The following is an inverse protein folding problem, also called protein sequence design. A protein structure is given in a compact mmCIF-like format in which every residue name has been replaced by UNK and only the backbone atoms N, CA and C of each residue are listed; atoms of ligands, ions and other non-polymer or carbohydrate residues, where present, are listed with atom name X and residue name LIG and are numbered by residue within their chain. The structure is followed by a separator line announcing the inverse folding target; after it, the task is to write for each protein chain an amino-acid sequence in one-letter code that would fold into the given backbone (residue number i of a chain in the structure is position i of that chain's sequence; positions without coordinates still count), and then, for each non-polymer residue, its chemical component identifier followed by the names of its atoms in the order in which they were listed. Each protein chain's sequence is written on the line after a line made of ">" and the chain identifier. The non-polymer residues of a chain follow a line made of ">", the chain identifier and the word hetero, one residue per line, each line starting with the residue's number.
data_IF_494140369959
#
_entry.id   IF_494140369959
#
_cell.length_a   1.000
_cell.length_b   1.000
_cell.length_c   1.000
_cell.angle_alpha   90.00
_cell.angle_beta   90.00
_cell.angle_gamma   90.00
#
_symmetry.space_group_name_H-M   'P 1'
#
loop_
_entity.id
_entity.type
_entity.pdbx_description
1 polymer ?
2 water ?
#
# COMPACT_ATOMS: atom_id res chain seq x y z
N UNK A 19 -4.24 -36.06 0.75
CA UNK A 19 -4.50 -35.02 1.77
C UNK A 19 -5.85 -35.25 2.45
N UNK A 20 -6.23 -34.30 3.32
CA UNK A 20 -7.51 -34.36 4.01
C UNK A 20 -8.35 -33.14 3.62
N UNK A 21 -9.68 -33.26 3.76
CA UNK A 21 -10.59 -32.19 3.35
C UNK A 21 -10.63 -31.05 4.34
N UNK A 22 -10.78 -31.40 5.61
CA UNK A 22 -10.89 -30.43 6.67
C UNK A 22 -9.51 -30.24 7.33
N UNK A 23 -9.11 -28.97 7.46
CA UNK A 23 -7.83 -28.62 8.08
C UNK A 23 -8.06 -28.06 9.48
N UNK A 24 -7.07 -28.25 10.34
CA UNK A 24 -7.10 -27.64 11.67
C UNK A 24 -6.35 -26.31 11.63
N UNK A 25 -7.08 -25.23 11.87
CA UNK A 25 -6.51 -23.88 11.82
C UNK A 25 -6.39 -23.26 13.20
N UNK A 26 -5.24 -22.68 13.48
CA UNK A 26 -5.04 -21.92 14.71
C UNK A 26 -4.99 -20.46 14.32
N UNK A 27 -5.94 -19.69 14.83
CA UNK A 27 -6.00 -18.26 14.55
C UNK A 27 -5.57 -17.47 15.79
N UNK A 28 -4.43 -16.81 15.69
CA UNK A 28 -3.89 -16.05 16.79
C UNK A 28 -4.41 -14.65 16.66
N UNK A 29 -5.30 -14.28 17.55
CA UNK A 29 -5.95 -13.02 17.44
C UNK A 29 -6.37 -12.61 18.80
N UNK A 30 -6.62 -11.34 18.97
CA UNK A 30 -7.00 -10.80 20.24
C UNK A 30 -8.48 -10.67 20.23
N UNK A 31 -9.13 -11.43 19.39
CA UNK A 31 -10.52 -11.29 19.12
C UNK A 31 -11.19 -12.54 19.59
N UNK A 32 -12.49 -12.47 19.86
CA UNK A 32 -13.24 -13.60 20.33
C UNK A 32 -13.38 -14.76 19.36
N UNK A 33 -13.61 -14.42 18.10
CA UNK A 33 -13.82 -15.42 17.08
C UNK A 33 -13.13 -15.01 15.81
N UNK A 34 -12.86 -15.98 14.96
CA UNK A 34 -12.14 -15.75 13.70
C UNK A 34 -12.99 -14.98 12.70
N UNK A 35 -14.27 -14.87 13.00
CA UNK A 35 -15.23 -14.27 12.08
C UNK A 35 -14.93 -12.79 11.86
N UNK A 36 -14.30 -12.19 12.85
CA UNK A 36 -13.86 -10.84 12.75
C UNK A 36 -12.70 -10.72 11.80
N UNK A 37 -11.75 -11.62 11.94
CA UNK A 37 -10.55 -11.65 11.11
C UNK A 37 -10.70 -12.07 9.66
N UNK A 38 -11.39 -13.16 9.44
CA UNK A 38 -11.64 -13.65 8.12
C UNK A 38 -12.96 -14.29 8.17
N UNK A 39 -13.97 -13.63 7.64
CA UNK A 39 -15.32 -14.13 7.61
C UNK A 39 -15.51 -15.33 6.74
N UNK A 40 -14.73 -15.44 5.70
CA UNK A 40 -14.86 -16.50 4.74
C UNK A 40 -14.66 -17.85 5.38
N UNK A 41 -13.89 -17.86 6.44
CA UNK A 41 -13.64 -19.08 7.20
C UNK A 41 -14.93 -19.74 7.68
N UNK A 42 -15.99 -18.94 7.82
CA UNK A 42 -17.26 -19.47 8.28
C UNK A 42 -17.89 -20.39 7.23
N UNK A 43 -17.47 -20.21 5.99
CA UNK A 43 -18.08 -20.93 4.88
C UNK A 43 -17.27 -22.15 4.47
N UNK A 44 -16.18 -22.40 5.18
CA UNK A 44 -15.29 -23.50 4.84
C UNK A 44 -15.41 -24.64 5.86
N UNK A 45 -14.97 -25.86 5.46
CA UNK A 45 -15.13 -26.99 6.37
C UNK A 45 -14.02 -27.15 7.43
N UNK A 46 -13.10 -26.19 7.50
CA UNK A 46 -11.97 -26.30 8.41
C UNK A 46 -12.33 -25.97 9.87
N UNK A 47 -11.67 -26.65 10.81
CA UNK A 47 -11.94 -26.43 12.22
C UNK A 47 -11.02 -25.31 12.73
N UNK A 48 -11.59 -24.35 13.45
CA UNK A 48 -10.88 -23.14 13.86
C UNK A 48 -10.72 -23.03 15.37
N UNK A 49 -9.48 -22.84 15.81
CA UNK A 49 -9.19 -22.57 17.21
C UNK A 49 -8.66 -21.15 17.31
N UNK A 50 -9.02 -20.46 18.38
CA UNK A 50 -8.55 -19.11 18.59
C UNK A 50 -7.72 -19.07 19.87
N UNK A 51 -6.54 -18.47 19.82
CA UNK A 51 -5.72 -18.24 21.00
C UNK A 51 -5.12 -16.85 20.88
N UNK A 52 -4.68 -16.27 22.00
CA UNK A 52 -4.15 -14.92 21.98
C UNK A 52 -2.82 -14.88 21.23
N UNK A 53 -2.48 -13.73 20.63
CA UNK A 53 -1.27 -13.69 19.81
C UNK A 53 0.00 -13.55 20.66
N UNK A 54 0.33 -14.61 21.39
CA UNK A 54 1.53 -14.68 22.21
C UNK A 54 2.15 -16.05 22.02
N UNK A 55 3.43 -16.17 22.26
CA UNK A 55 4.13 -17.40 22.05
C UNK A 55 3.52 -18.58 22.76
N UNK A 56 2.92 -18.34 23.90
CA UNK A 56 2.35 -19.41 24.66
C UNK A 56 1.26 -20.07 23.88
N UNK A 57 0.86 -19.46 22.78
CA UNK A 57 -0.18 -20.04 21.95
C UNK A 57 0.15 -21.36 21.32
N UNK A 58 1.40 -21.51 20.94
CA UNK A 58 1.91 -22.71 20.30
C UNK A 58 1.98 -23.89 21.21
N UNK A 59 1.83 -23.62 22.49
CA UNK A 59 1.88 -24.63 23.51
C UNK A 59 0.56 -25.31 23.59
N UNK A 60 -0.39 -24.80 22.86
CA UNK A 60 -1.70 -25.37 22.84
C UNK A 60 -1.56 -26.75 22.28
N UNK A 61 -2.20 -27.70 22.92
CA UNK A 61 -2.15 -29.06 22.46
C UNK A 61 -3.09 -29.02 21.32
N UNK A 62 -3.07 -30.02 20.47
CA UNK A 62 -3.97 -29.98 19.36
C UNK A 62 -3.25 -29.62 18.11
N UNK A 63 -3.51 -30.43 17.12
CA UNK A 63 -2.92 -30.33 15.83
C UNK A 63 -3.30 -29.12 15.09
N UNK A 64 -2.38 -28.66 14.28
CA UNK A 64 -2.64 -27.53 13.48
C UNK A 64 -1.98 -27.69 12.16
N UNK A 65 -2.76 -27.56 11.11
CA UNK A 65 -2.29 -27.62 9.77
C UNK A 65 -1.63 -26.33 9.35
N UNK A 66 -2.24 -25.23 9.74
CA UNK A 66 -1.79 -23.89 9.43
C UNK A 66 -2.09 -22.90 10.52
N UNK A 67 -1.35 -21.81 10.53
CA UNK A 67 -1.59 -20.77 11.51
C UNK A 67 -1.90 -19.43 10.87
N UNK A 68 -3.03 -18.85 11.21
CA UNK A 68 -3.41 -17.53 10.71
C UNK A 68 -3.03 -16.48 11.75
N UNK A 69 -2.22 -15.52 11.34
CA UNK A 69 -1.77 -14.46 12.24
C UNK A 69 -2.57 -13.19 11.94
N UNK A 70 -3.35 -12.74 12.92
CA UNK A 70 -4.18 -11.54 12.76
C UNK A 70 -3.31 -10.29 12.82
N UNK A 71 -3.12 -9.66 11.68
CA UNK A 71 -2.21 -8.53 11.59
C UNK A 71 -2.93 -7.28 11.11
N UNK A 72 -4.24 -7.20 11.36
CA UNK A 72 -5.04 -6.08 10.87
C UNK A 72 -4.78 -4.74 11.60
N UNK A 73 -4.39 -4.77 12.87
CA UNK A 73 -4.32 -3.54 13.67
C UNK A 73 -2.92 -3.15 14.11
N UNK A 74 -2.11 -4.13 14.50
CA UNK A 74 -0.81 -3.79 15.04
C UNK A 74 0.31 -4.46 14.23
N UNK A 75 0.74 -3.81 13.16
CA UNK A 75 1.72 -4.42 12.25
C UNK A 75 3.02 -4.80 12.93
N UNK A 76 3.54 -3.97 13.82
CA UNK A 76 4.83 -4.26 14.43
C UNK A 76 4.78 -5.47 15.38
N UNK A 77 3.71 -5.57 16.17
CA UNK A 77 3.54 -6.72 17.07
C UNK A 77 3.50 -8.00 16.27
N UNK A 78 2.70 -7.98 15.21
CA UNK A 78 2.54 -9.14 14.35
C UNK A 78 3.87 -9.51 13.71
N UNK A 79 4.61 -8.49 13.26
CA UNK A 79 5.87 -8.71 12.59
C UNK A 79 6.88 -9.39 13.52
N UNK A 80 7.04 -8.85 14.72
CA UNK A 80 8.02 -9.41 15.63
C UNK A 80 7.61 -10.80 16.13
N UNK A 81 6.31 -11.00 16.32
CA UNK A 81 5.78 -12.29 16.74
C UNK A 81 6.09 -13.31 15.66
N UNK A 82 5.91 -12.92 14.40
CA UNK A 82 6.13 -13.83 13.28
C UNK A 82 7.61 -14.17 13.14
N UNK A 83 8.48 -13.16 13.27
CA UNK A 83 9.92 -13.37 13.21
C UNK A 83 10.35 -14.35 14.31
N UNK A 84 9.87 -14.12 15.53
CA UNK A 84 10.16 -14.99 16.66
C UNK A 84 9.75 -16.42 16.38
N UNK A 85 8.49 -16.62 16.03
CA UNK A 85 8.06 -17.96 15.80
C UNK A 85 8.78 -18.61 14.68
N UNK A 86 8.93 -17.93 13.56
CA UNK A 86 9.63 -18.55 12.47
C UNK A 86 11.11 -18.70 12.74
N UNK A 87 11.69 -17.70 13.38
CA UNK A 87 13.09 -17.74 13.73
C UNK A 87 13.80 -17.76 12.42
N UNK A 88 15.11 -17.80 12.42
CA UNK A 88 15.74 -17.87 11.14
C UNK A 88 15.35 -19.22 10.67
N UNK A 89 15.18 -19.34 9.38
CA UNK A 89 14.79 -20.61 8.83
C UNK A 89 15.98 -21.49 9.05
N UNK A 90 15.74 -22.78 8.96
CA UNK A 90 14.39 -23.21 8.67
C UNK A 90 14.16 -24.68 8.86
N UNK A 91 12.91 -25.05 9.08
CA UNK A 91 12.60 -26.44 9.20
C UNK A 91 11.52 -26.62 8.17
N UNK A 92 11.69 -27.59 7.31
CA UNK A 92 10.70 -27.84 6.31
C UNK A 92 9.50 -28.29 7.11
N UNK A 93 9.80 -28.86 8.25
CA UNK A 93 8.86 -29.44 9.20
C UNK A 93 7.99 -28.50 9.98
N UNK A 94 8.24 -27.22 9.91
CA UNK A 94 7.45 -26.27 10.67
C UNK A 94 6.04 -26.05 10.15
N UNK A 95 5.18 -25.54 11.00
CA UNK A 95 3.83 -25.21 10.63
C UNK A 95 3.90 -23.91 9.90
N UNK A 96 3.11 -23.79 8.84
CA UNK A 96 3.07 -22.60 8.03
C UNK A 96 2.31 -21.46 8.65
N UNK A 97 2.70 -20.21 8.36
CA UNK A 97 2.00 -19.07 8.92
C UNK A 97 1.51 -18.16 7.79
N UNK A 98 0.23 -17.83 7.82
CA UNK A 98 -0.33 -16.88 6.89
C UNK A 98 -0.77 -15.64 7.66
N UNK A 99 -0.33 -14.47 7.23
CA UNK A 99 -0.71 -13.24 7.92
C UNK A 99 -1.96 -12.61 7.28
N UNK A 100 -2.99 -12.38 8.10
CA UNK A 100 -4.17 -11.67 7.62
C UNK A 100 -3.91 -10.20 7.83
N UNK A 101 -3.78 -9.48 6.73
CA UNK A 101 -3.35 -8.09 6.75
C UNK A 101 -4.38 -7.21 6.03
N UNK A 102 -4.53 -5.97 6.50
CA UNK A 102 -5.43 -5.00 5.86
C UNK A 102 -4.87 -4.38 4.60
N UNK A 103 -5.67 -3.58 3.89
CA UNK A 103 -5.17 -3.00 2.66
C UNK A 103 -4.09 -1.94 2.93
N UNK A 104 -4.22 -1.23 4.05
CA UNK A 104 -3.28 -0.20 4.44
C UNK A 104 -1.83 -0.67 4.54
N UNK A 105 -1.60 -1.65 5.40
CA UNK A 105 -0.24 -2.16 5.65
C UNK A 105 0.32 -3.46 5.08
N UNK A 106 -0.19 -3.83 3.90
CA UNK A 106 0.32 -4.58 2.76
C UNK A 106 1.64 -4.03 2.23
N UNK A 107 1.87 -2.73 2.44
CA UNK A 107 3.08 -2.08 2.02
C UNK A 107 4.14 -2.43 3.06
N UNK A 108 3.68 -2.94 4.20
CA UNK A 108 4.56 -3.27 5.31
C UNK A 108 5.00 -4.73 5.36
N UNK A 109 4.38 -5.61 4.59
CA UNK A 109 4.79 -7.00 4.63
C UNK A 109 5.97 -7.20 3.71
N UNK A 110 6.96 -7.92 4.20
CA UNK A 110 8.16 -8.18 3.43
C UNK A 110 8.70 -9.55 3.80
N UNK A 111 9.85 -9.89 3.25
CA UNK A 111 10.43 -11.20 3.48
C UNK A 111 10.88 -11.36 4.91
N UNK A 112 11.12 -10.24 5.60
CA UNK A 112 11.59 -10.26 6.98
C UNK A 112 10.58 -10.91 7.92
N UNK A 113 9.30 -10.84 7.57
CA UNK A 113 8.25 -11.44 8.39
C UNK A 113 8.39 -12.95 8.45
N UNK A 114 8.87 -13.53 7.35
CA UNK A 114 9.00 -14.97 7.15
C UNK A 114 7.64 -15.67 7.14
N UNK A 115 6.64 -14.99 6.57
CA UNK A 115 5.32 -15.57 6.36
C UNK A 115 5.34 -16.50 5.15
N UNK A 116 4.33 -17.35 5.02
CA UNK A 116 4.27 -18.30 3.93
C UNK A 116 3.25 -17.87 2.89
N UNK A 117 2.29 -17.08 3.35
CA UNK A 117 1.37 -16.37 2.50
C UNK A 117 0.65 -15.27 3.29
N UNK A 118 -0.15 -14.49 2.56
CA UNK A 118 -0.77 -13.29 3.04
C UNK A 118 -2.25 -13.33 2.63
N UNK A 119 -3.13 -12.75 3.43
CA UNK A 119 -4.55 -12.70 3.07
C UNK A 119 -5.17 -11.41 3.52
N UNK A 120 -6.00 -10.82 2.66
CA UNK A 120 -6.84 -9.71 3.06
C UNK A 120 -8.07 -10.26 3.80
N UNK A 121 -8.56 -9.52 4.80
CA UNK A 121 -9.75 -9.97 5.54
C UNK A 121 -11.02 -10.08 4.68
N UNK A 122 -11.00 -9.48 3.48
CA UNK A 122 -12.17 -9.50 2.58
C UNK A 122 -12.07 -10.63 1.55
N UNK A 123 -11.05 -11.46 1.66
CA UNK A 123 -10.88 -12.56 0.72
C UNK A 123 -12.05 -13.51 0.83
N UNK A 124 -12.54 -13.99 -0.31
CA UNK A 124 -13.64 -14.93 -0.31
C UNK A 124 -13.20 -16.36 -0.05
N UNK A 125 -14.17 -17.27 0.12
CA UNK A 125 -13.87 -18.65 0.52
C UNK A 125 -12.97 -19.38 -0.47
N UNK A 126 -13.16 -19.16 -1.77
CA UNK A 126 -12.36 -19.87 -2.76
C UNK A 126 -10.88 -19.52 -2.61
N UNK A 127 -10.59 -18.23 -2.41
CA UNK A 127 -9.20 -17.80 -2.28
C UNK A 127 -8.56 -18.27 -0.97
N UNK A 128 -9.33 -18.18 0.11
CA UNK A 128 -8.87 -18.63 1.39
C UNK A 128 -8.54 -20.10 1.30
N UNK A 129 -9.47 -20.86 0.74
CA UNK A 129 -9.28 -22.30 0.59
C UNK A 129 -8.04 -22.61 -0.24
N UNK A 130 -7.93 -21.94 -1.39
CA UNK A 130 -6.82 -22.17 -2.31
C UNK A 130 -5.48 -21.91 -1.61
N UNK A 131 -5.44 -20.82 -0.87
CA UNK A 131 -4.23 -20.40 -0.18
C UNK A 131 -3.82 -21.33 0.95
N UNK A 132 -4.81 -21.76 1.72
CA UNK A 132 -4.55 -22.67 2.82
C UNK A 132 -4.03 -23.99 2.28
N UNK A 133 -4.63 -24.49 1.21
CA UNK A 133 -4.18 -25.74 0.61
C UNK A 133 -2.79 -25.62 0.00
N UNK A 134 -2.48 -24.51 -0.65
CA UNK A 134 -1.17 -24.37 -1.27
C UNK A 134 -0.08 -24.34 -0.21
N UNK A 135 -0.40 -23.74 0.92
CA UNK A 135 0.60 -23.58 1.96
C UNK A 135 0.84 -24.86 2.77
N UNK A 136 -0.01 -25.86 2.61
CA UNK A 136 0.23 -27.15 3.22
C UNK A 136 0.93 -28.19 2.33
N UNK A 137 1.64 -27.70 1.30
CA UNK A 137 2.17 -28.54 0.23
C UNK A 137 3.65 -28.29 -0.05
N UNK B 20 15.13 -0.86 -6.99
CA UNK B 20 14.35 -1.14 -8.18
C UNK B 20 12.90 -0.72 -7.99
N UNK B 21 12.59 0.53 -8.29
CA UNK B 21 11.25 1.04 -8.08
C UNK B 21 10.29 0.40 -9.02
N UNK B 22 10.63 0.42 -10.31
CA UNK B 22 9.78 -0.12 -11.34
C UNK B 22 10.30 -1.47 -11.72
N UNK B 23 9.43 -2.42 -11.95
CA UNK B 23 9.83 -3.72 -12.41
C UNK B 23 9.36 -3.90 -13.83
N UNK B 24 10.07 -4.73 -14.59
CA UNK B 24 9.63 -5.05 -15.94
C UNK B 24 8.82 -6.35 -15.92
N UNK B 25 7.53 -6.25 -16.25
CA UNK B 25 6.63 -7.39 -16.22
C UNK B 25 6.26 -7.88 -17.61
N UNK B 26 6.35 -9.19 -17.78
CA UNK B 26 5.87 -9.83 -18.99
C UNK B 26 4.53 -10.49 -18.70
N UNK B 27 3.50 -10.00 -19.37
CA UNK B 27 2.15 -10.55 -19.22
C UNK B 27 1.87 -11.45 -20.42
N UNK B 28 1.67 -12.72 -20.16
CA UNK B 28 1.47 -13.69 -21.24
C UNK B 28 -0.01 -13.89 -21.44
N UNK B 29 -0.52 -13.35 -22.55
CA UNK B 29 -1.94 -13.29 -22.75
C UNK B 29 -2.32 -13.20 -24.22
N UNK B 30 -3.53 -13.66 -24.54
CA UNK B 30 -4.04 -13.57 -25.91
C UNK B 30 -4.72 -12.22 -26.11
N UNK B 31 -4.36 -11.26 -25.28
CA UNK B 31 -5.10 -10.02 -25.24
C UNK B 31 -4.17 -8.90 -25.70
N UNK B 32 -4.75 -7.81 -26.16
CA UNK B 32 -3.99 -6.69 -26.70
C UNK B 32 -3.20 -5.98 -25.63
N UNK B 33 -3.80 -5.86 -24.44
CA UNK B 33 -3.15 -5.22 -23.30
C UNK B 33 -3.54 -5.89 -21.99
N UNK B 34 -2.79 -5.57 -20.95
CA UNK B 34 -2.97 -6.20 -19.64
C UNK B 34 -4.18 -5.69 -18.89
N UNK B 35 -4.77 -4.59 -19.35
CA UNK B 35 -5.86 -3.98 -18.60
C UNK B 35 -7.10 -4.87 -18.52
N UNK B 36 -7.20 -5.84 -19.42
CA UNK B 36 -8.28 -6.83 -19.35
C UNK B 36 -7.90 -7.91 -18.34
N UNK B 37 -6.62 -8.18 -18.21
CA UNK B 37 -6.21 -9.21 -17.31
C UNK B 37 -6.09 -8.75 -15.91
N UNK B 38 -5.31 -7.71 -15.69
CA UNK B 38 -5.15 -7.16 -14.38
C UNK B 38 -5.25 -5.70 -14.48
N UNK B 39 -6.39 -5.16 -14.16
CA UNK B 39 -6.59 -3.73 -14.28
C UNK B 39 -5.68 -2.94 -13.38
N UNK B 40 -5.39 -3.43 -12.20
CA UNK B 40 -4.68 -2.61 -11.20
C UNK B 40 -3.28 -2.26 -11.67
N UNK B 41 -2.77 -3.02 -12.62
CA UNK B 41 -1.45 -2.79 -13.17
C UNK B 41 -1.35 -1.39 -13.77
N UNK B 42 -2.50 -0.84 -14.16
CA UNK B 42 -2.53 0.46 -14.79
C UNK B 42 -2.19 1.58 -13.82
N UNK B 43 -2.33 1.29 -12.53
CA UNK B 43 -2.14 2.27 -11.47
C UNK B 43 -0.79 2.15 -10.75
N UNK B 44 0.07 1.26 -11.25
CA UNK B 44 1.37 1.01 -10.63
C UNK B 44 2.50 1.53 -11.53
N UNK B 45 3.71 1.73 -10.98
CA UNK B 45 4.77 2.32 -11.80
C UNK B 45 5.54 1.33 -12.68
N UNK B 46 5.19 0.04 -12.63
CA UNK B 46 5.93 -1.00 -13.35
C UNK B 46 5.65 -0.95 -14.85
N UNK B 47 6.64 -1.33 -15.65
CA UNK B 47 6.43 -1.28 -17.09
C UNK B 47 6.01 -2.65 -17.60
N UNK B 48 4.93 -2.66 -18.36
CA UNK B 48 4.26 -3.89 -18.75
C UNK B 48 4.35 -4.12 -20.24
N UNK B 49 4.82 -5.29 -20.63
CA UNK B 49 4.70 -5.68 -22.03
C UNK B 49 3.90 -6.99 -22.13
N UNK B 50 3.28 -7.17 -23.29
CA UNK B 50 2.39 -8.29 -23.53
C UNK B 50 2.93 -9.21 -24.62
N UNK B 51 2.86 -10.52 -24.38
CA UNK B 51 3.20 -11.50 -25.40
C UNK B 51 2.15 -12.61 -25.37
N UNK B 52 2.00 -13.33 -26.47
CA UNK B 52 1.05 -14.44 -26.56
C UNK B 52 1.51 -15.58 -25.65
N UNK B 53 0.61 -16.42 -25.19
CA UNK B 53 1.07 -17.46 -24.29
C UNK B 53 1.63 -18.63 -25.04
N UNK B 54 2.73 -18.41 -25.74
CA UNK B 54 3.39 -19.46 -26.49
C UNK B 54 4.87 -19.41 -26.30
N UNK B 55 5.49 -20.56 -26.38
CA UNK B 55 6.90 -20.63 -26.14
C UNK B 55 7.59 -19.76 -27.16
N UNK B 56 7.11 -19.76 -28.38
CA UNK B 56 7.72 -18.95 -29.41
C UNK B 56 7.66 -17.48 -29.09
N UNK B 57 6.56 -17.04 -28.52
CA UNK B 57 6.36 -15.64 -28.25
C UNK B 57 7.40 -15.14 -27.28
N UNK B 58 7.85 -16.01 -26.42
CA UNK B 58 8.76 -15.61 -25.37
C UNK B 58 10.19 -15.61 -25.76
N UNK B 59 10.50 -15.89 -27.01
CA UNK B 59 11.88 -16.10 -27.34
C UNK B 59 12.77 -14.92 -27.05
N UNK B 60 12.41 -13.72 -27.42
CA UNK B 60 13.27 -12.65 -26.99
C UNK B 60 12.56 -11.44 -26.56
N UNK B 61 11.95 -11.47 -25.39
CA UNK B 61 11.25 -10.33 -24.92
C UNK B 61 12.22 -9.33 -24.34
N UNK B 62 13.39 -9.80 -23.94
CA UNK B 62 14.32 -8.96 -23.21
C UNK B 62 14.16 -9.17 -21.74
N UNK B 63 14.38 -8.15 -20.96
CA UNK B 63 14.34 -8.34 -19.54
C UNK B 63 12.93 -8.46 -19.00
N UNK B 64 12.85 -9.12 -17.87
CA UNK B 64 11.64 -9.42 -17.12
C UNK B 64 12.01 -9.77 -15.68
N UNK B 65 11.21 -9.28 -14.74
CA UNK B 65 11.42 -9.54 -13.34
C UNK B 65 10.42 -10.55 -12.86
N UNK B 66 9.24 -10.48 -13.43
CA UNK B 66 8.12 -11.33 -13.08
C UNK B 66 7.36 -11.66 -14.36
N UNK B 67 6.82 -12.86 -14.44
CA UNK B 67 5.89 -13.19 -15.51
C UNK B 67 4.48 -13.30 -14.93
N UNK B 68 3.56 -12.51 -15.46
CA UNK B 68 2.15 -12.70 -15.14
C UNK B 68 1.58 -13.59 -16.23
N UNK B 69 0.98 -14.69 -15.80
CA UNK B 69 0.38 -15.65 -16.71
C UNK B 69 -1.14 -15.49 -16.68
N UNK B 70 -1.71 -15.13 -17.82
CA UNK B 70 -3.16 -14.94 -17.87
C UNK B 70 -3.87 -16.30 -17.90
N UNK B 71 -4.54 -16.64 -16.79
CA UNK B 71 -5.19 -17.95 -16.65
C UNK B 71 -6.69 -17.86 -16.39
N UNK B 72 -7.31 -16.76 -16.82
CA UNK B 72 -8.75 -16.56 -16.64
C UNK B 72 -9.60 -17.49 -17.49
N UNK B 73 -9.12 -17.89 -18.67
CA UNK B 73 -9.99 -18.58 -19.62
C UNK B 73 -9.61 -20.02 -19.91
N UNK B 74 -8.33 -20.26 -20.18
CA UNK B 74 -7.89 -21.57 -20.60
C UNK B 74 -6.90 -22.12 -19.58
N UNK B 75 -7.43 -22.73 -18.53
CA UNK B 75 -6.64 -23.14 -17.38
C UNK B 75 -5.59 -24.19 -17.73
N UNK B 76 -5.96 -25.14 -18.57
CA UNK B 76 -5.07 -26.23 -18.92
C UNK B 76 -3.85 -25.72 -19.68
N UNK B 77 -4.08 -24.79 -20.62
CA UNK B 77 -2.98 -24.23 -21.38
C UNK B 77 -2.03 -23.56 -20.42
N UNK B 78 -2.59 -22.75 -19.53
CA UNK B 78 -1.80 -21.99 -18.59
C UNK B 78 -0.99 -22.91 -17.70
N UNK B 79 -1.62 -23.98 -17.22
CA UNK B 79 -0.97 -24.92 -16.34
C UNK B 79 0.24 -25.54 -17.03
N UNK B 80 0.06 -26.06 -18.24
CA UNK B 80 1.16 -26.73 -18.93
C UNK B 80 2.24 -25.74 -19.38
N UNK B 81 1.83 -24.53 -19.72
CA UNK B 81 2.76 -23.47 -20.11
C UNK B 81 3.66 -23.16 -18.94
N UNK B 82 3.03 -23.10 -17.78
CA UNK B 82 3.69 -22.79 -16.54
C UNK B 82 4.65 -23.92 -16.15
N UNK B 83 4.17 -25.15 -16.25
CA UNK B 83 4.96 -26.33 -15.97
C UNK B 83 6.20 -26.34 -16.85
N UNK B 84 6.02 -26.03 -18.12
CA UNK B 84 7.13 -25.93 -19.06
C UNK B 84 8.18 -24.92 -18.64
N UNK B 85 7.76 -23.66 -18.44
CA UNK B 85 8.72 -22.61 -18.11
C UNK B 85 9.58 -22.96 -16.90
N UNK B 86 8.97 -23.63 -15.92
CA UNK B 86 9.65 -24.05 -14.71
C UNK B 86 10.10 -25.51 -14.80
N UNK B 87 11.36 -25.72 -15.16
CA UNK B 87 11.87 -27.08 -15.31
C UNK B 87 12.66 -27.21 -16.59
N UNK B 88 12.93 -26.06 -17.20
CA UNK B 88 13.64 -25.97 -18.46
C UNK B 88 15.13 -26.21 -18.21
N UNK B 89 15.51 -26.09 -16.94
CA UNK B 89 16.83 -26.49 -16.48
C UNK B 89 17.96 -25.54 -16.83
N UNK B 90 17.64 -24.26 -17.05
CA UNK B 90 18.67 -23.23 -17.24
C UNK B 90 18.38 -22.03 -16.36
N UNK B 93 13.69 -19.49 -16.31
CA UNK B 93 13.18 -20.62 -15.55
C UNK B 93 13.11 -20.29 -14.08
N UNK B 94 14.07 -19.50 -13.64
CA UNK B 94 14.15 -19.06 -12.26
C UNK B 94 13.35 -17.80 -12.10
N UNK B 95 12.94 -17.24 -13.23
CA UNK B 95 12.04 -16.11 -13.28
C UNK B 95 10.72 -16.50 -12.68
N UNK B 96 10.27 -15.72 -11.70
CA UNK B 96 9.03 -16.02 -11.00
C UNK B 96 7.82 -15.86 -11.85
N UNK B 97 6.81 -16.65 -11.56
CA UNK B 97 5.58 -16.64 -12.32
C UNK B 97 4.42 -16.47 -11.37
N UNK B 98 3.56 -15.50 -11.65
CA UNK B 98 2.31 -15.37 -10.93
C UNK B 98 1.17 -15.69 -11.91
N UNK B 99 0.28 -16.59 -11.53
CA UNK B 99 -0.85 -16.92 -12.39
C UNK B 99 -2.02 -16.04 -11.99
N UNK B 100 -2.66 -15.43 -12.98
CA UNK B 100 -3.87 -14.64 -12.76
C UNK B 100 -5.08 -15.52 -13.03
N UNK B 101 -5.77 -15.88 -11.96
CA UNK B 101 -6.79 -16.91 -12.05
C UNK B 101 -8.12 -16.32 -11.64
N UNK B 102 -9.18 -16.73 -12.33
CA UNK B 102 -10.53 -16.31 -11.96
C UNK B 102 -11.01 -17.06 -10.74
N UNK B 103 -12.21 -16.73 -10.27
CA UNK B 103 -12.64 -17.17 -8.95
C UNK B 103 -13.04 -18.63 -8.63
N UNK B 104 -13.43 -19.50 -9.57
CA UNK B 104 -13.15 -19.47 -10.98
C UNK B 104 -12.34 -20.74 -11.19
N UNK B 105 -11.04 -20.58 -11.40
CA UNK B 105 -10.14 -21.73 -11.52
C UNK B 105 -9.24 -21.86 -10.31
N UNK B 106 -9.57 -21.12 -9.25
CA UNK B 106 -8.85 -21.19 -8.00
C UNK B 106 -8.72 -22.65 -7.52
N UNK B 107 -9.77 -23.44 -7.71
CA UNK B 107 -9.75 -24.85 -7.35
C UNK B 107 -8.75 -25.65 -8.22
N UNK B 108 -8.41 -25.12 -9.38
CA UNK B 108 -7.54 -25.84 -10.31
C UNK B 108 -6.06 -25.58 -10.03
N UNK B 109 -5.76 -24.59 -9.19
CA UNK B 109 -4.36 -24.28 -8.92
C UNK B 109 -3.79 -25.25 -7.88
N UNK B 110 -2.64 -25.83 -8.19
CA UNK B 110 -1.96 -26.74 -7.28
C UNK B 110 -0.46 -26.54 -7.38
N UNK B 111 0.29 -27.36 -6.66
CA UNK B 111 1.74 -27.23 -6.67
C UNK B 111 2.31 -27.68 -8.00
N UNK B 112 1.53 -28.46 -8.76
CA UNK B 112 1.99 -28.95 -10.05
C UNK B 112 2.27 -27.81 -11.02
N UNK B 113 1.56 -26.69 -10.86
CA UNK B 113 1.73 -25.55 -11.76
C UNK B 113 3.13 -24.99 -11.60
N UNK B 114 3.65 -25.10 -10.38
CA UNK B 114 4.92 -24.52 -9.99
C UNK B 114 4.88 -22.99 -10.06
N UNK B 115 3.74 -22.41 -9.69
CA UNK B 115 3.64 -20.94 -9.61
C UNK B 115 4.28 -20.45 -8.33
N UNK B 116 4.63 -19.18 -8.33
CA UNK B 116 5.27 -18.55 -7.19
C UNK B 116 4.24 -17.76 -6.41
N UNK B 117 3.16 -17.36 -7.08
CA UNK B 117 1.99 -16.82 -6.41
C UNK B 117 0.83 -16.71 -7.39
N UNK B 118 -0.34 -16.37 -6.86
CA UNK B 118 -1.53 -16.24 -7.70
C UNK B 118 -2.24 -14.92 -7.41
N UNK B 119 -2.95 -14.41 -8.40
CA UNK B 119 -3.72 -13.18 -8.22
C UNK B 119 -5.08 -13.33 -8.89
N UNK B 120 -6.12 -12.82 -8.24
CA UNK B 120 -7.41 -12.67 -8.88
C UNK B 120 -7.38 -11.40 -9.76
N UNK B 121 -8.05 -11.43 -10.92
CA UNK B 121 -8.01 -10.24 -11.79
C UNK B 121 -8.57 -8.98 -11.13
N UNK B 122 -9.36 -9.16 -10.08
CA UNK B 122 -9.97 -8.03 -9.37
C UNK B 122 -9.07 -7.54 -8.25
N UNK B 123 -7.84 -8.04 -8.16
CA UNK B 123 -6.94 -7.58 -7.12
C UNK B 123 -6.60 -6.10 -7.30
N UNK B 124 -6.63 -5.36 -6.19
CA UNK B 124 -6.30 -3.95 -6.23
C UNK B 124 -4.80 -3.74 -6.22
N UNK B 125 -4.37 -2.49 -6.43
CA UNK B 125 -2.96 -2.13 -6.62
C UNK B 125 -2.08 -2.50 -5.44
N UNK B 126 -2.57 -2.35 -4.22
CA UNK B 126 -1.74 -2.61 -3.04
C UNK B 126 -1.35 -4.08 -2.96
N UNK B 127 -2.30 -4.96 -3.25
CA UNK B 127 -2.04 -6.39 -3.21
C UNK B 127 -1.18 -6.84 -4.40
N UNK B 128 -1.45 -6.29 -5.58
CA UNK B 128 -0.64 -6.59 -6.75
C UNK B 128 0.81 -6.20 -6.49
N UNK B 129 1.01 -4.98 -5.99
CA UNK B 129 2.37 -4.53 -5.69
C UNK B 129 3.01 -5.38 -4.60
N UNK B 130 2.25 -5.73 -3.57
CA UNK B 130 2.80 -6.52 -2.47
C UNK B 130 3.31 -7.85 -3.02
N UNK B 131 2.47 -8.48 -3.83
CA UNK B 131 2.79 -9.79 -4.36
C UNK B 131 3.93 -9.80 -5.39
N UNK B 132 4.01 -8.75 -6.21
CA UNK B 132 5.13 -8.60 -7.14
C UNK B 132 6.44 -8.41 -6.38
N UNK B 133 6.43 -7.53 -5.38
CA UNK B 133 7.61 -7.27 -4.57
C UNK B 133 8.06 -8.52 -3.84
N UNK B 134 7.12 -9.25 -3.27
CA UNK B 134 7.48 -10.39 -2.44
C UNK B 134 8.00 -11.52 -3.28
N UNK B 135 7.52 -11.60 -4.51
CA UNK B 135 7.93 -12.68 -5.40
C UNK B 135 9.27 -12.36 -6.04
N UNK B 136 9.72 -11.11 -5.93
CA UNK B 136 11.09 -10.76 -6.37
C UNK B 136 12.10 -10.67 -5.23
N UNK B 137 11.63 -10.67 -3.98
CA UNK B 137 12.52 -10.56 -2.82
C UNK B 137 12.66 -11.90 -2.09
N UNK C 19 -5.88 34.08 3.67
CA UNK C 19 -6.31 35.46 3.98
C UNK C 19 -7.73 35.51 4.55
N UNK C 20 -8.55 34.53 4.20
CA UNK C 20 -9.94 34.43 4.68
C UNK C 20 -10.16 33.11 5.43
N UNK C 21 -11.24 33.02 6.21
CA UNK C 21 -11.53 31.80 6.98
C UNK C 21 -12.15 30.73 6.11
N UNK C 22 -13.32 31.07 5.57
CA UNK C 22 -14.11 30.12 4.88
C UNK C 22 -13.63 30.13 3.47
N UNK C 23 -13.44 28.93 2.94
CA UNK C 23 -13.08 28.76 1.57
C UNK C 23 -14.26 28.07 0.98
N UNK C 24 -14.37 28.15 -0.33
CA UNK C 24 -15.38 27.38 -1.06
C UNK C 24 -14.78 26.06 -1.54
N UNK C 25 -15.32 24.96 -1.05
CA UNK C 25 -14.83 23.66 -1.44
C UNK C 25 -15.86 22.99 -2.33
N UNK C 26 -15.37 22.49 -3.46
CA UNK C 26 -16.15 21.70 -4.40
C UNK C 26 -15.74 20.25 -4.27
N UNK C 27 -16.68 19.40 -3.92
CA UNK C 27 -16.40 17.98 -3.75
C UNK C 27 -17.03 17.18 -4.89
N UNK C 28 -16.18 16.49 -5.65
CA UNK C 28 -16.59 15.69 -6.81
C UNK C 28 -16.84 14.30 -6.34
N UNK C 29 -18.10 13.90 -6.30
CA UNK C 29 -18.43 12.62 -5.69
C UNK C 29 -19.76 12.11 -6.21
N UNK C 30 -19.85 10.79 -6.35
CA UNK C 30 -21.11 10.16 -6.76
C UNK C 30 -22.10 10.14 -5.60
N UNK C 31 -21.71 10.77 -4.51
CA UNK C 31 -22.30 10.60 -3.19
C UNK C 31 -23.23 11.77 -2.92
N UNK C 32 -24.15 11.57 -1.97
CA UNK C 32 -25.17 12.58 -1.65
C UNK C 32 -24.59 13.84 -1.00
N UNK C 33 -23.67 13.65 -0.05
CA UNK C 33 -23.01 14.76 0.62
C UNK C 33 -21.56 14.43 0.99
N UNK C 34 -20.82 15.46 1.38
CA UNK C 34 -19.39 15.33 1.67
C UNK C 34 -19.10 14.58 2.97
N UNK C 35 -20.11 14.30 3.77
CA UNK C 35 -19.88 13.67 5.05
C UNK C 35 -19.36 12.24 4.91
N UNK C 36 -19.75 11.60 3.83
CA UNK C 36 -19.26 10.28 3.55
C UNK C 36 -17.79 10.33 3.17
N UNK C 37 -17.43 11.29 2.35
CA UNK C 37 -16.06 11.44 1.91
C UNK C 37 -15.05 11.92 2.93
N UNK C 38 -15.40 12.97 3.64
CA UNK C 38 -14.54 13.58 4.63
C UNK C 38 -15.40 14.14 5.70
N UNK C 39 -15.60 13.38 6.75
CA UNK C 39 -16.47 13.77 7.84
C UNK C 39 -15.99 15.03 8.53
N UNK C 40 -14.69 15.22 8.57
CA UNK C 40 -14.08 16.33 9.25
C UNK C 40 -14.52 17.65 8.70
N UNK C 41 -14.76 17.71 7.42
CA UNK C 41 -15.18 18.94 6.76
C UNK C 41 -16.39 19.56 7.43
N UNK C 42 -17.19 18.72 8.07
CA UNK C 42 -18.43 19.15 8.68
C UNK C 42 -18.14 19.98 9.93
N UNK C 43 -16.93 19.82 10.46
CA UNK C 43 -16.53 20.48 11.69
C UNK C 43 -15.71 21.74 11.43
N UNK C 44 -15.53 22.07 10.14
CA UNK C 44 -14.73 23.21 9.73
C UNK C 44 -15.65 24.35 9.25
N UNK C 45 -15.13 25.59 9.19
CA UNK C 45 -15.96 26.74 8.82
C UNK C 45 -16.11 26.97 7.32
N UNK C 46 -15.57 26.08 6.49
CA UNK C 46 -15.59 26.25 5.03
C UNK C 46 -16.95 25.84 4.45
N UNK C 47 -17.31 26.40 3.30
CA UNK C 47 -18.58 26.05 2.67
C UNK C 47 -18.38 24.93 1.64
N UNK C 48 -19.18 23.88 1.72
CA UNK C 48 -18.98 22.69 0.90
C UNK C 48 -20.15 22.44 -0.03
N UNK C 49 -19.89 22.23 -1.29
CA UNK C 49 -20.96 21.95 -2.22
C UNK C 49 -20.52 20.72 -2.93
N UNK C 50 -21.47 19.95 -3.40
CA UNK C 50 -21.13 18.71 -4.05
C UNK C 50 -21.60 18.68 -5.47
N UNK C 51 -20.87 17.97 -6.30
CA UNK C 51 -21.23 17.79 -7.70
C UNK C 51 -20.78 16.41 -8.18
N UNK C 52 -21.40 15.93 -9.25
CA UNK C 52 -21.08 14.62 -9.81
C UNK C 52 -19.66 14.66 -10.36
N UNK C 53 -18.94 13.53 -10.31
CA UNK C 53 -17.55 13.54 -10.75
C UNK C 53 -17.41 13.45 -12.27
N UNK C 54 -17.87 14.49 -12.97
CA UNK C 54 -17.84 14.51 -14.42
C UNK C 54 -17.44 15.90 -14.89
N UNK C 55 -16.49 16.01 -15.78
CA UNK C 55 -15.96 17.31 -16.08
C UNK C 55 -17.06 18.24 -16.43
N UNK C 56 -18.18 17.72 -16.91
CA UNK C 56 -19.24 18.60 -17.33
C UNK C 56 -19.70 19.46 -16.16
N UNK C 57 -19.89 18.83 -15.01
CA UNK C 57 -20.38 19.55 -13.85
C UNK C 57 -19.35 20.59 -13.52
N UNK C 58 -18.10 20.22 -13.68
CA UNK C 58 -17.05 21.16 -13.40
C UNK C 58 -17.08 22.34 -14.33
N UNK C 59 -17.30 22.08 -15.61
CA UNK C 59 -17.29 23.12 -16.62
C UNK C 59 -18.38 24.13 -16.33
N UNK C 60 -19.49 23.64 -15.81
CA UNK C 60 -20.64 24.43 -15.44
C UNK C 60 -20.45 24.89 -14.02
N UNK C 61 -19.26 24.61 -13.51
CA UNK C 61 -18.85 24.96 -12.16
C UNK C 61 -18.76 26.45 -11.88
N UNK C 62 -19.03 26.82 -10.64
CA UNK C 62 -19.06 28.19 -10.20
C UNK C 62 -17.75 28.63 -9.61
N UNK C 63 -17.67 28.79 -8.30
CA UNK C 63 -16.42 29.19 -7.70
C UNK C 63 -15.95 28.26 -6.62
N UNK C 64 -14.66 27.96 -6.65
CA UNK C 64 -14.06 27.12 -5.64
C UNK C 64 -12.64 27.56 -5.38
N UNK C 65 -12.18 27.39 -4.15
CA UNK C 65 -10.82 27.66 -3.79
C UNK C 65 -10.02 26.38 -3.92
N UNK C 66 -10.69 25.29 -3.66
CA UNK C 66 -10.11 23.95 -3.68
C UNK C 66 -11.16 22.98 -4.20
N UNK C 67 -10.75 21.96 -4.94
CA UNK C 67 -11.66 20.87 -5.18
C UNK C 67 -11.13 19.61 -4.52
N UNK C 68 -12.00 18.97 -3.74
CA UNK C 68 -11.72 17.67 -3.16
C UNK C 68 -12.25 16.62 -4.12
N UNK C 69 -11.37 15.71 -4.53
CA UNK C 69 -11.73 14.66 -5.45
C UNK C 69 -11.95 13.37 -4.67
N UNK C 70 -13.17 12.83 -4.74
CA UNK C 70 -13.49 11.59 -4.03
C UNK C 70 -12.90 10.40 -4.76
N UNK C 71 -11.83 9.83 -4.20
CA UNK C 71 -11.11 8.77 -4.86
C UNK C 71 -11.03 7.49 -4.05
N UNK C 72 -12.00 7.26 -3.17
CA UNK C 72 -12.04 6.06 -2.32
C UNK C 72 -12.37 4.76 -3.07
N UNK C 73 -13.07 4.87 -4.19
CA UNK C 73 -13.68 3.69 -4.80
C UNK C 73 -13.20 3.33 -6.20
N UNK C 74 -13.17 4.31 -7.11
CA UNK C 74 -12.82 4.05 -8.49
C UNK C 74 -11.54 4.82 -8.83
N UNK C 75 -10.41 4.18 -8.61
CA UNK C 75 -9.13 4.86 -8.70
C UNK C 75 -8.80 5.32 -10.12
N UNK C 76 -9.14 4.53 -11.12
CA UNK C 76 -8.86 4.87 -12.52
C UNK C 76 -9.67 6.08 -13.00
N UNK C 77 -10.94 6.12 -12.61
CA UNK C 77 -11.82 7.23 -12.96
C UNK C 77 -11.32 8.52 -12.34
N UNK C 78 -11.01 8.45 -11.04
CA UNK C 78 -10.54 9.61 -10.29
C UNK C 78 -9.21 10.07 -10.86
N UNK C 79 -8.34 9.12 -11.18
CA UNK C 79 -7.04 9.45 -11.75
C UNK C 79 -7.19 10.24 -13.06
N UNK C 80 -8.03 9.75 -13.97
CA UNK C 80 -8.19 10.43 -15.26
C UNK C 80 -8.97 11.73 -15.14
N UNK C 81 -9.94 11.77 -14.23
CA UNK C 81 -10.73 12.96 -13.96
C UNK C 81 -9.79 14.07 -13.48
N UNK C 82 -8.87 13.65 -12.63
CA UNK C 82 -7.91 14.53 -12.02
C UNK C 82 -6.96 15.06 -13.07
N UNK C 83 -6.57 14.18 -14.01
CA UNK C 83 -5.73 14.56 -15.14
C UNK C 83 -6.44 15.62 -15.99
N UNK C 84 -7.72 15.40 -16.27
CA UNK C 84 -8.54 16.38 -17.03
C UNK C 84 -8.65 17.75 -16.38
N UNK C 85 -8.97 17.77 -15.08
CA UNK C 85 -9.16 19.03 -14.35
C UNK C 85 -8.00 20.00 -14.46
N UNK C 86 -6.80 19.47 -14.29
CA UNK C 86 -5.65 20.30 -14.05
C UNK C 86 -4.92 20.43 -15.35
N UNK C 87 -5.31 19.59 -16.28
CA UNK C 87 -4.65 19.53 -17.58
C UNK C 87 -5.00 20.68 -18.50
N UNK C 88 -6.25 21.15 -18.40
CA UNK C 88 -6.73 22.23 -19.26
C UNK C 88 -5.91 23.50 -19.08
N UNK C 94 -6.83 26.75 -12.86
CA UNK C 94 -5.74 26.14 -12.12
C UNK C 94 -6.02 26.05 -10.62
N UNK C 95 -7.23 25.64 -10.28
CA UNK C 95 -7.59 25.52 -8.88
C UNK C 95 -7.05 24.22 -8.31
N UNK C 96 -6.60 24.27 -7.06
CA UNK C 96 -5.93 23.16 -6.41
C UNK C 96 -6.80 21.97 -6.20
N UNK C 97 -6.21 20.80 -6.26
CA UNK C 97 -6.97 19.57 -6.14
C UNK C 97 -6.40 18.73 -5.02
N UNK C 98 -7.26 18.32 -4.10
CA UNK C 98 -6.82 17.36 -3.11
C UNK C 98 -7.56 16.06 -3.33
N UNK C 99 -6.82 14.97 -3.50
CA UNK C 99 -7.46 13.68 -3.69
C UNK C 99 -7.67 13.00 -2.33
N UNK C 100 -8.90 12.60 -2.07
CA UNK C 100 -9.25 11.85 -0.88
C UNK C 100 -9.18 10.37 -1.23
N UNK C 101 -8.16 9.68 -0.69
CA UNK C 101 -7.84 8.32 -1.08
C UNK C 101 -8.00 7.37 0.09
N UNK C 102 -8.47 6.15 -0.19
CA UNK C 102 -8.52 5.12 0.85
C UNK C 102 -7.13 4.56 1.06
N UNK C 103 -6.95 3.79 2.13
CA UNK C 103 -5.62 3.35 2.48
C UNK C 103 -5.03 2.39 1.43
N UNK C 104 -5.90 1.65 0.75
CA UNK C 104 -5.50 0.76 -0.33
C UNK C 104 -5.16 1.51 -1.61
N UNK C 105 -5.77 2.68 -1.77
CA UNK C 105 -5.51 3.56 -2.91
C UNK C 105 -4.17 4.27 -2.89
N UNK C 106 -3.64 4.50 -1.69
CA UNK C 106 -2.43 5.28 -1.50
C UNK C 106 -1.25 4.92 -2.42
N UNK C 107 -1.04 3.62 -2.65
CA UNK C 107 0.01 3.14 -3.54
C UNK C 107 -0.28 3.53 -5.01
N UNK C 108 -1.52 3.92 -5.31
CA UNK C 108 -1.89 4.22 -6.68
C UNK C 108 -1.61 5.67 -7.06
N UNK C 109 -1.36 6.54 -6.08
CA UNK C 109 -1.11 7.95 -6.41
C UNK C 109 0.33 8.18 -6.89
N UNK C 110 0.45 8.98 -7.93
CA UNK C 110 1.76 9.32 -8.49
C UNK C 110 1.71 10.73 -9.04
N UNK C 111 2.83 11.18 -9.61
CA UNK C 111 2.92 12.53 -10.16
C UNK C 111 2.01 12.69 -11.37
N UNK C 112 1.59 11.58 -11.96
CA UNK C 112 0.75 11.60 -13.14
C UNK C 112 -0.64 12.19 -12.90
N UNK C 113 -1.14 12.08 -11.68
CA UNK C 113 -2.47 12.60 -11.33
C UNK C 113 -2.49 14.11 -11.36
N UNK C 114 -1.36 14.71 -11.03
CA UNK C 114 -1.21 16.17 -10.92
C UNK C 114 -2.07 16.75 -9.77
N UNK C 115 -2.13 16.03 -8.65
CA UNK C 115 -2.80 16.52 -7.44
C UNK C 115 -1.85 17.46 -6.72
N UNK C 116 -2.39 18.30 -5.85
CA UNK C 116 -1.58 19.21 -5.06
C UNK C 116 -1.39 18.64 -3.65
N UNK C 117 -2.33 17.80 -3.21
CA UNK C 117 -2.18 17.01 -1.99
C UNK C 117 -3.15 15.83 -1.91
N UNK C 118 -3.00 15.02 -0.87
CA UNK C 118 -3.87 13.85 -0.62
C UNK C 118 -4.33 13.84 0.82
N UNK C 119 -5.48 13.21 1.04
CA UNK C 119 -6.03 13.06 2.37
C UNK C 119 -6.65 11.67 2.52
N UNK C 120 -6.43 11.04 3.67
CA UNK C 120 -7.24 9.89 4.03
C UNK C 120 -8.60 10.45 4.47
N UNK C 121 -9.68 9.71 4.17
CA UNK C 121 -11.02 10.12 4.59
C UNK C 121 -11.16 10.19 6.11
N UNK C 122 -10.20 9.58 6.83
CA UNK C 122 -10.18 9.57 8.30
C UNK C 122 -9.38 10.70 8.91
N UNK C 123 -8.88 11.61 8.08
CA UNK C 123 -8.15 12.78 8.58
C UNK C 123 -9.06 13.62 9.47
N UNK C 124 -8.55 14.03 10.63
CA UNK C 124 -9.33 14.85 11.53
C UNK C 124 -9.27 16.28 11.04
N UNK C 125 -10.08 17.16 11.67
CA UNK C 125 -10.25 18.54 11.20
C UNK C 125 -8.96 19.35 11.16
N UNK C 126 -8.08 19.19 12.16
CA UNK C 126 -6.88 20.02 12.22
C UNK C 126 -6.00 19.72 11.01
N UNK C 127 -5.90 18.45 10.64
CA UNK C 127 -5.11 18.10 9.48
C UNK C 127 -5.76 18.60 8.19
N UNK C 128 -7.06 18.38 8.06
CA UNK C 128 -7.77 18.81 6.86
C UNK C 128 -7.58 20.30 6.66
N UNK C 129 -7.78 21.05 7.73
CA UNK C 129 -7.61 22.49 7.68
C UNK C 129 -6.19 22.89 7.30
N UNK C 130 -5.20 22.24 7.92
CA UNK C 130 -3.80 22.59 7.64
C UNK C 130 -3.53 22.40 6.17
N UNK C 131 -4.02 21.29 5.65
CA UNK C 131 -3.79 20.90 4.27
C UNK C 131 -4.46 21.81 3.23
N UNK C 132 -5.71 22.20 3.51
CA UNK C 132 -6.45 23.11 2.64
C UNK C 132 -5.74 24.45 2.54
N UNK C 133 -5.24 24.92 3.69
CA UNK C 133 -4.56 26.21 3.74
C UNK C 133 -3.23 26.18 3.04
N UNK C 134 -2.48 25.10 3.20
CA UNK C 134 -1.15 25.00 2.61
C UNK C 134 -1.24 24.90 1.10
N UNK C 135 -2.37 24.40 0.62
CA UNK C 135 -2.57 24.20 -0.81
C UNK C 135 -3.14 25.46 -1.48
N UNK C 136 -3.60 26.43 -0.68
CA UNK C 136 -4.07 27.72 -1.20
C UNK C 136 -3.08 28.86 -0.94
N UNK C 137 -2.06 28.59 -0.13
CA UNK C 137 -1.06 29.60 0.22
C UNK C 137 0.28 29.33 -0.46
N UNK D 19 13.43 5.88 -10.49
CA UNK D 19 13.42 5.95 -9.01
C UNK D 19 14.03 4.69 -8.38
N UNK D 20 14.21 4.73 -7.06
CA UNK D 20 14.80 3.61 -6.33
C UNK D 20 13.79 3.02 -5.36
N UNK D 21 13.98 1.76 -4.98
CA UNK D 21 13.07 1.07 -4.07
C UNK D 21 13.27 1.62 -2.68
N UNK D 22 14.52 1.66 -2.25
CA UNK D 22 14.90 2.17 -0.96
C UNK D 22 15.38 3.61 -1.12
N UNK D 23 14.91 4.49 -0.26
CA UNK D 23 15.31 5.89 -0.25
C UNK D 23 16.23 6.15 0.92
N UNK D 24 17.13 7.12 0.79
CA UNK D 24 17.92 7.54 1.95
C UNK D 24 17.18 8.66 2.68
N UNK D 25 16.73 8.40 3.90
CA UNK D 25 16.02 9.42 4.66
C UNK D 25 16.90 9.95 5.77
N UNK D 26 16.97 11.27 5.87
CA UNK D 26 17.67 11.90 6.96
C UNK D 26 16.67 12.46 7.96
N UNK D 27 16.70 11.93 9.18
CA UNK D 27 15.81 12.42 10.22
C UNK D 27 16.58 13.30 11.22
N UNK D 28 16.23 14.57 11.28
CA UNK D 28 16.91 15.48 12.15
C UNK D 28 16.11 15.62 13.39
N UNK D 29 16.57 15.00 14.44
CA UNK D 29 15.87 15.04 15.68
C UNK D 29 16.85 14.97 16.79
N UNK D 30 16.43 15.35 17.97
CA UNK D 30 17.30 15.29 19.11
C UNK D 30 17.12 13.93 19.69
N UNK D 31 16.23 13.16 19.11
CA UNK D 31 15.99 11.83 19.60
C UNK D 31 17.05 10.88 19.08
N UNK D 32 17.20 9.76 19.76
CA UNK D 32 18.15 8.72 19.41
C UNK D 32 17.88 7.96 18.14
N UNK D 33 16.62 7.64 17.89
CA UNK D 33 16.21 6.89 16.70
C UNK D 33 14.90 7.43 16.11
N UNK D 34 14.65 7.14 14.84
CA UNK D 34 13.47 7.66 14.19
C UNK D 34 12.19 7.00 14.67
N UNK D 35 12.32 5.94 15.47
CA UNK D 35 11.16 5.17 15.90
C UNK D 35 10.22 5.97 16.82
N UNK D 36 10.81 6.92 17.51
CA UNK D 36 10.06 7.83 18.32
C UNK D 36 9.30 8.79 17.46
N UNK D 37 9.97 9.30 16.44
CA UNK D 37 9.36 10.27 15.55
C UNK D 37 8.29 9.76 14.63
N UNK D 38 8.59 8.69 13.93
CA UNK D 38 7.67 8.09 13.01
C UNK D 38 7.84 6.64 13.12
N UNK D 39 6.98 6.01 13.86
CA UNK D 39 7.09 4.60 14.11
C UNK D 39 7.00 3.77 12.86
N UNK D 40 6.19 4.18 11.92
CA UNK D 40 5.96 3.43 10.69
C UNK D 40 7.21 3.22 9.88
N UNK D 41 8.09 4.16 9.96
CA UNK D 41 9.33 4.08 9.20
C UNK D 41 10.00 2.73 9.37
N UNK D 42 9.73 2.06 10.49
CA UNK D 42 10.34 0.77 10.79
C UNK D 42 9.81 -0.33 9.87
N UNK D 43 8.63 -0.10 9.31
CA UNK D 43 7.94 -1.08 8.49
C UNK D 43 8.14 -0.84 7.00
N UNK D 44 8.99 0.12 6.64
CA UNK D 44 9.23 0.45 5.24
C UNK D 44 10.66 0.05 4.86
N UNK D 45 10.94 -0.09 3.55
CA UNK D 45 12.27 -0.55 3.15
C UNK D 45 13.33 0.56 3.07
N UNK D 46 13.01 1.78 3.47
CA UNK D 46 13.94 2.90 3.32
C UNK D 46 14.99 2.90 4.42
N UNK D 47 16.18 3.36 4.10
CA UNK D 47 17.25 3.38 5.09
C UNK D 47 17.26 4.76 5.78
N UNK D 48 17.22 4.73 7.11
CA UNK D 48 17.03 5.93 7.90
C UNK D 48 18.29 6.27 8.69
N UNK D 49 18.77 7.49 8.51
CA UNK D 49 19.89 8.02 9.26
C UNK D 49 19.42 9.12 10.16
N UNK D 50 20.02 9.24 11.33
CA UNK D 50 19.59 10.25 12.28
C UNK D 50 20.73 11.26 12.50
N UNK D 51 20.37 12.54 12.54
CA UNK D 51 21.32 13.59 12.88
C UNK D 51 20.66 14.61 13.81
N UNK D 52 21.49 15.37 14.52
CA UNK D 52 21.00 16.44 15.39
C UNK D 52 20.44 17.54 14.51
N UNK D 53 19.43 18.28 15.02
CA UNK D 53 18.80 19.31 14.18
C UNK D 53 19.58 20.63 14.12
N UNK D 54 20.74 20.59 13.46
CA UNK D 54 21.58 21.77 13.26
C UNK D 54 22.02 21.76 11.80
N UNK D 55 21.98 22.91 11.14
CA UNK D 55 22.44 23.00 9.75
C UNK D 55 23.86 22.44 9.61
N UNK D 56 24.64 22.61 10.68
CA UNK D 56 26.02 22.12 10.72
C UNK D 56 26.14 20.59 10.63
N UNK D 57 25.09 19.88 11.02
CA UNK D 57 25.08 18.43 11.01
C UNK D 57 25.01 17.76 9.65
N UNK D 58 24.75 18.55 8.63
CA UNK D 58 24.61 18.07 7.26
C UNK D 58 25.82 17.44 6.61
N UNK D 59 26.99 17.73 7.15
CA UNK D 59 28.26 17.30 6.60
C UNK D 59 28.50 15.83 6.40
N UNK D 60 28.23 15.00 7.40
CA UNK D 60 28.38 13.56 7.27
C UNK D 60 27.26 13.06 8.14
N UNK D 61 26.27 12.31 7.65
CA UNK D 61 26.03 11.90 6.28
C UNK D 61 25.47 13.10 5.62
N UNK D 62 25.30 13.07 4.31
CA UNK D 62 25.56 11.91 3.49
C UNK D 62 24.51 12.12 2.41
N UNK D 63 24.35 11.21 1.48
CA UNK D 63 23.34 11.39 0.47
C UNK D 63 22.00 11.21 1.07
N UNK D 64 20.99 11.87 0.53
CA UNK D 64 19.68 11.73 1.06
C UNK D 64 18.70 12.09 -0.01
N UNK D 65 17.50 11.53 0.07
CA UNK D 65 16.47 11.79 -0.89
C UNK D 65 15.36 12.60 -0.31
N UNK D 66 15.25 12.58 1.01
CA UNK D 66 14.26 13.37 1.72
C UNK D 66 14.81 13.69 3.12
N UNK D 67 14.46 14.85 3.65
CA UNK D 67 14.76 15.15 5.04
C UNK D 67 13.48 15.15 5.86
N UNK D 68 13.43 14.32 6.89
CA UNK D 68 12.33 14.37 7.85
C UNK D 68 12.76 15.26 9.01
N UNK D 69 11.96 16.28 9.27
CA UNK D 69 12.23 17.23 10.33
C UNK D 69 11.35 16.92 11.52
N UNK D 70 11.97 16.56 12.65
CA UNK D 70 11.20 16.27 13.87
C UNK D 70 10.66 17.57 14.45
N UNK D 71 9.34 17.76 14.35
CA UNK D 71 8.74 19.01 14.82
C UNK D 71 7.63 18.78 15.82
N UNK D 72 7.70 17.67 16.55
CA UNK D 72 6.69 17.35 17.56
C UNK D 72 6.77 18.25 18.82
N UNK D 73 7.94 18.81 19.12
CA UNK D 73 8.14 19.45 20.41
C UNK D 73 8.48 20.93 20.35
N UNK D 74 9.38 21.30 19.45
CA UNK D 74 9.84 22.67 19.42
C UNK D 74 9.54 23.29 18.07
N UNK D 75 8.33 23.85 17.94
CA UNK D 75 7.86 24.38 16.66
C UNK D 75 8.71 25.52 16.13
N UNK D 76 9.18 26.41 17.00
CA UNK D 76 9.92 27.59 16.54
C UNK D 76 11.28 27.21 15.94
N UNK D 77 12.01 26.35 16.65
CA UNK D 77 13.32 25.88 16.20
C UNK D 77 13.19 25.13 14.89
N UNK D 78 12.16 24.28 14.81
CA UNK D 78 11.90 23.50 13.61
C UNK D 78 11.59 24.42 12.45
N UNK D 79 10.78 25.45 12.72
CA UNK D 79 10.41 26.40 11.68
C UNK D 79 11.64 27.10 11.11
N UNK D 80 12.52 27.58 11.99
CA UNK D 80 13.70 28.28 11.52
C UNK D 80 14.73 27.32 10.89
N UNK D 81 14.80 26.08 11.37
CA UNK D 81 15.72 25.09 10.79
C UNK D 81 15.29 24.78 9.37
N UNK D 82 13.97 24.67 9.20
CA UNK D 82 13.40 24.36 7.91
C UNK D 82 13.66 25.54 6.97
N UNK D 83 13.54 26.76 7.52
CA UNK D 83 13.87 27.98 6.78
C UNK D 83 15.34 28.03 6.36
N UNK D 84 16.23 27.64 7.27
CA UNK D 84 17.67 27.58 7.01
C UNK D 84 17.97 26.66 5.84
N UNK D 85 17.51 25.41 5.95
CA UNK D 85 17.81 24.38 4.96
C UNK D 85 17.42 24.75 3.52
N UNK D 86 16.37 25.54 3.36
CA UNK D 86 15.92 26.00 2.03
C UNK D 86 16.43 27.42 1.75
N UNK D 87 16.57 27.78 0.48
CA UNK D 87 16.93 29.16 0.13
C UNK D 87 18.31 29.75 0.39
N UNK D 88 19.22 28.90 0.86
CA UNK D 88 20.68 29.05 0.85
C UNK D 88 21.32 27.80 0.25
N UNK D 94 17.21 21.99 -4.44
CA UNK D 94 17.22 21.62 -3.03
C UNK D 94 16.54 20.29 -2.80
N UNK D 95 16.82 19.76 -1.63
CA UNK D 95 16.37 18.45 -1.21
C UNK D 95 15.01 18.73 -0.59
N UNK D 96 14.07 17.79 -0.73
CA UNK D 96 12.74 17.96 -0.13
C UNK D 96 12.75 17.80 1.38
N UNK D 97 11.84 18.50 2.05
CA UNK D 97 11.67 18.41 3.50
C UNK D 97 10.24 18.05 3.85
N UNK D 98 10.10 17.07 4.75
CA UNK D 98 8.80 16.77 5.32
C UNK D 98 8.87 17.03 6.81
N UNK D 99 7.97 17.86 7.32
CA UNK D 99 7.95 18.11 8.74
C UNK D 99 7.00 17.12 9.38
N UNK D 100 7.48 16.43 10.42
CA UNK D 100 6.63 15.60 11.23
C UNK D 100 6.14 16.47 12.39
N UNK D 101 4.86 16.80 12.39
CA UNK D 101 4.32 17.73 13.36
C UNK D 101 3.14 17.04 14.04
N UNK D 102 3.01 17.23 15.36
CA UNK D 102 1.91 16.66 16.12
C UNK D 102 0.62 17.42 15.91
N UNK D 103 -0.48 16.89 16.43
CA UNK D 103 -1.81 17.44 16.15
C UNK D 103 -1.97 18.87 16.70
N UNK D 104 -1.27 19.19 17.78
CA UNK D 104 -1.26 20.53 18.33
C UNK D 104 -0.45 21.49 17.47
N UNK D 105 0.51 20.93 16.74
CA UNK D 105 1.35 21.69 15.86
C UNK D 105 0.72 22.23 14.59
N UNK D 106 -0.23 21.49 14.02
CA UNK D 106 -0.78 21.81 12.69
C UNK D 106 -1.19 23.26 12.44
N UNK D 107 -1.69 23.95 13.45
CA UNK D 107 -2.09 25.33 13.25
C UNK D 107 -0.86 26.22 13.02
N UNK D 108 0.33 25.73 13.40
CA UNK D 108 1.52 26.56 13.33
C UNK D 108 2.23 26.46 11.98
N UNK D 109 1.90 25.43 11.20
CA UNK D 109 2.51 25.29 9.89
C UNK D 109 1.83 26.23 8.90
N UNK D 110 2.65 26.89 8.10
CA UNK D 110 2.20 27.80 7.06
C UNK D 110 3.25 27.74 5.96
N UNK D 111 3.09 28.58 4.94
CA UNK D 111 4.00 28.57 3.82
C UNK D 111 5.37 29.14 4.21
N UNK D 112 5.45 29.83 5.34
CA UNK D 112 6.72 30.39 5.79
C UNK D 112 7.75 29.31 6.11
N UNK D 113 7.29 28.09 6.38
CA UNK D 113 8.17 26.97 6.69
C UNK D 113 8.95 26.52 5.49
N UNK D 114 8.31 26.63 4.32
CA UNK D 114 8.86 26.15 3.07
C UNK D 114 9.04 24.62 3.12
N UNK D 115 8.09 23.93 3.72
CA UNK D 115 8.09 22.47 3.71
C UNK D 115 7.56 21.96 2.38
N UNK D 116 7.84 20.69 2.10
CA UNK D 116 7.34 20.08 0.88
C UNK D 116 6.16 19.20 1.23
N UNK D 117 6.14 18.73 2.48
CA UNK D 117 4.96 18.08 3.01
C UNK D 117 4.97 17.99 4.54
N UNK D 118 3.88 17.43 5.06
CA UNK D 118 3.59 17.33 6.48
C UNK D 118 3.18 15.89 6.81
N UNK D 119 3.58 15.41 7.97
CA UNK D 119 3.13 14.10 8.43
C UNK D 119 2.86 14.17 9.92
N UNK D 120 1.78 13.52 10.34
CA UNK D 120 1.55 13.29 11.76
C UNK D 120 2.42 12.10 12.15
N UNK D 121 2.93 12.08 13.39
CA UNK D 121 3.72 10.94 13.85
C UNK D 121 2.93 9.63 13.86
N UNK D 122 1.60 9.73 13.89
CA UNK D 122 0.75 8.56 13.95
C UNK D 122 0.37 8.03 12.57
N UNK D 123 0.95 8.58 11.52
CA UNK D 123 0.67 8.11 10.15
C UNK D 123 1.18 6.69 9.92
N UNK D 124 0.35 5.86 9.28
CA UNK D 124 0.71 4.48 9.01
C UNK D 124 1.62 4.43 7.80
N UNK D 125 2.19 3.24 7.54
CA UNK D 125 3.23 3.11 6.53
C UNK D 125 2.77 3.46 5.11
N UNK D 126 1.51 3.19 4.76
CA UNK D 126 1.07 3.42 3.39
C UNK D 126 1.10 4.92 3.08
N UNK D 127 0.66 5.71 4.05
CA UNK D 127 0.65 7.16 3.90
C UNK D 127 2.07 7.72 3.89
N UNK D 128 2.93 7.20 4.77
CA UNK D 128 4.32 7.67 4.79
C UNK D 128 4.99 7.39 3.45
N UNK D 129 4.86 6.16 2.95
CA UNK D 129 5.49 5.77 1.70
C UNK D 129 4.97 6.62 0.56
N UNK D 130 3.65 6.83 0.53
CA UNK D 130 3.06 7.63 -0.53
C UNK D 130 3.64 9.04 -0.51
N UNK D 131 3.72 9.62 0.68
CA UNK D 131 4.21 10.98 0.81
C UNK D 131 5.69 11.14 0.42
N UNK D 132 6.53 10.17 0.79
CA UNK D 132 7.91 10.15 0.36
C UNK D 132 8.03 10.07 -1.17
N UNK D 133 7.25 9.15 -1.76
CA UNK D 133 7.22 9.01 -3.23
C UNK D 133 6.80 10.32 -3.89
N UNK D 134 5.75 10.94 -3.38
CA UNK D 134 5.16 12.14 -3.98
C UNK D 134 6.10 13.32 -3.89
N UNK D 135 6.89 13.36 -2.83
CA UNK D 135 7.80 14.47 -2.61
C UNK D 135 9.12 14.30 -3.38
N UNK D 136 9.37 13.08 -3.88
CA UNK D 136 10.55 12.84 -4.71
C UNK D 136 10.26 12.74 -6.21
N UNK D 137 8.99 12.77 -6.58
CA UNK D 137 8.56 12.64 -7.99
C UNK D 137 8.05 13.96 -8.59
#
# INVERSE_FOLDING_TARGET
>A
XGSSHHHHHHSSGLVPRGSHMSLDLLVMTAEADATAVLPALDLLPHTVRVRAPEVTALLDAGHRDVILLDARSDLASAKSLCRMLKGTGEDEAATPIIAVVGEGGLVAVSAEWRTDDILLPTAGPAEVDARLRMVTTRD
>B
XGSSHHHHHHSSGLVPRGSHMSLDLLVMTAEADATAVLPALDLLPHTVRVRAPEVTALLDAGHRDVILLDARSDLASAKSLCRMLKGTGEDEAATPIIAVVGEGGLVAVSAEWRTDDILLPTAGPAEVDARLRMVTTRD
>C
XGSSHHHHHHSSGLVPRGSHMSLDLLVMTAEADATAVLPALDLLPHTVRVRAPEVTALLDAGHRDVILLDARSDLASAKSLCRMLKGTGEDEAATPIIAVVGEGGLVAVSAEWRTDDILLPTAGPAEVDARLRMVTTRD
>D
XGSSHHHHHHSSGLVPRGSHMSLDLLVMTAEADATAVLPALDLLPHTVRVRAPEVTALLDAGHRDVILLDARSDLASAKSLCRMLKGTGEDEAATPIIAVVGEGGLVAVSAEWRTDDILLPTAGPAEVDARLRMVTTRD
#
